data_IF_521235200881
#
_entry.id   IF_521235200881
#
_cell.length_a   1.000
_cell.length_b   1.000
_cell.length_c   1.000
_cell.angle_alpha   90.00
_cell.angle_beta   90.00
_cell.angle_gamma   90.00
#
_symmetry.space_group_name_H-M   'P 1'
#
loop_
_entity.id
_entity.type
_entity.pdbx_description
1 polymer ?
#
# COMPACT_ATOMS: atom_id res chain seq x y z
N UNK A 1 -29.17 10.04 -6.18
CA UNK A 1 -27.85 10.71 -6.53
C UNK A 1 -26.90 9.75 -5.79
N UNK A 2 -26.02 9.27 -6.18
CA UNK A 2 -24.78 8.43 -5.47
C UNK A 2 -24.34 8.93 -3.55
N UNK A 3 -24.35 8.59 -3.22
CA UNK A 3 -24.40 9.23 -1.25
C UNK A 3 -22.39 9.67 -1.40
N UNK A 4 -22.10 10.39 -1.39
CA UNK A 4 -20.58 10.77 -0.94
C UNK A 4 -19.87 10.53 0.15
N UNK A 5 -18.87 9.86 0.25
CA UNK A 5 -18.20 9.78 1.37
C UNK A 5 -18.33 10.90 2.64
N UNK A 6 -17.99 12.29 2.36
CA UNK A 6 -18.59 13.24 3.25
C UNK A 6 -19.82 13.29 4.14
N UNK A 7 -21.29 12.54 3.37
CA UNK A 7 -22.18 12.16 3.97
C UNK A 7 -22.81 11.03 5.34
N UNK A 8 -21.40 10.41 5.33
CA UNK A 8 -21.68 9.65 6.49
C UNK A 8 -21.26 9.81 7.69
N UNK A 9 -22.07 9.47 8.57
CA UNK A 9 -22.25 9.50 9.98
C UNK A 9 -21.23 8.87 10.90
N UNK A 10 -20.14 8.82 12.01
CA UNK A 10 -19.84 8.15 12.71
C UNK A 10 -19.93 8.33 14.12
N UNK A 11 -20.00 7.14 14.41
CA UNK A 11 -20.53 6.88 16.17
C UNK A 11 -19.14 5.88 16.65
N UNK A 12 -18.68 5.89 18.18
CA UNK A 12 -18.42 4.72 18.90
C UNK A 12 -19.12 3.78 19.12
N UNK A 13 -18.23 2.30 18.45
CA UNK A 13 -18.72 0.88 19.24
C UNK A 13 -19.56 0.54 17.78
N UNK A 14 -18.46 0.52 16.49
CA UNK A 14 -18.90 -0.11 15.50
C UNK A 14 -18.94 -1.54 14.73
N UNK A 15 -20.07 -1.95 14.07
CA UNK A 15 -19.48 -3.04 13.54
C UNK A 15 -19.06 -3.03 12.18
N UNK A 16 -18.41 -4.03 12.08
CA UNK A 16 -17.27 -3.39 10.81
C UNK A 16 -17.77 -4.14 9.77
N UNK A 17 -18.55 -4.39 9.75
CA UNK A 17 -19.43 -4.53 8.20
C UNK A 17 -20.19 -3.73 7.81
N UNK A 18 -20.60 -2.78 8.48
CA UNK A 18 -21.60 -1.32 7.93
C UNK A 18 -20.40 -0.82 7.31
N UNK A 19 -20.48 -0.89 5.46
CA UNK A 19 -19.44 -0.43 4.46
C UNK A 19 -20.48 1.20 4.93
N UNK A 20 -21.46 1.83 5.06
CA UNK A 20 -22.14 3.28 5.12
C UNK A 20 -21.28 3.58 5.79
N UNK A 21 -20.46 3.41 7.31
CA UNK A 21 -20.08 3.63 8.26
C UNK A 21 -18.69 4.04 8.47
N UNK A 22 -17.79 2.66 6.97
CA UNK A 22 -16.42 3.53 7.28
C UNK A 22 -15.47 2.80 8.11
N UNK A 23 -16.00 1.78 9.17
CA UNK A 23 -15.23 0.49 9.66
C UNK A 23 -14.25 0.23 9.06
N UNK A 24 -13.99 -1.06 8.64
CA UNK A 24 -13.40 -2.16 8.28
C UNK A 24 -13.03 -1.26 6.65
N UNK A 25 -13.92 -0.88 6.07
CA UNK A 25 -13.37 -1.15 4.50
C UNK A 25 -13.22 0.67 3.95
N UNK A 26 -12.82 1.63 5.34
CA UNK A 26 -12.56 2.74 5.38
C UNK A 26 -11.54 2.80 4.45
N UNK A 27 -10.63 2.23 4.71
CA UNK A 27 -9.12 2.26 3.61
C UNK A 27 -9.39 2.31 2.28
N UNK A 28 -10.46 1.76 1.73
CA UNK A 28 -10.50 1.87 0.61
C UNK A 28 -11.41 2.57 -0.19
N UNK A 29 -12.39 3.11 0.94
CA UNK A 29 -13.25 3.83 0.05
C UNK A 29 -13.12 5.16 -0.69
N UNK A 30 -11.81 5.76 -0.81
CA UNK A 30 -11.63 7.00 -1.65
C UNK A 30 -10.79 5.98 -2.87
N UNK A 31 -10.85 4.46 -3.23
CA UNK A 31 -10.37 3.57 -4.15
C UNK A 31 -11.92 3.42 -5.01
N UNK A 32 -12.96 4.07 -4.81
CA UNK A 32 -14.11 3.01 -5.05
C UNK A 32 -15.17 4.03 -5.33
N UNK A 33 -15.77 4.09 -6.68
CA UNK A 33 -16.64 5.13 -7.11
C UNK A 33 -18.26 5.17 -6.51
N UNK A 34 -18.50 3.65 -6.79
CA UNK A 34 -20.14 3.71 -6.60
C UNK A 34 -20.00 2.52 -4.98
N UNK A 35 -20.23 3.31 -3.74
CA UNK A 35 -20.52 2.40 -2.43
C UNK A 35 -21.93 1.76 -2.74
N UNK A 36 -22.53 1.69 -3.14
CA UNK A 36 -23.05 0.66 -3.10
C UNK A 36 -22.92 -0.54 -4.11
N UNK A 37 -22.82 -0.46 -4.93
CA UNK A 37 -21.63 -1.65 -5.60
C UNK A 37 -20.72 -2.55 -4.03
N UNK A 38 -19.94 -1.83 -3.38
CA UNK A 38 -19.63 -2.01 -2.11
C UNK A 38 -20.43 -2.67 -1.29
N UNK A 39 -21.24 -2.07 -0.62
CA UNK A 39 -22.42 -1.92 -0.16
C UNK A 39 -23.77 -3.81 -0.29
N UNK A 40 -23.56 -3.74 -1.60
CA UNK A 40 -23.88 -5.18 -2.56
C UNK A 40 -22.88 -6.35 -2.23
N UNK A 41 -22.04 -5.85 -2.77
CA UNK A 41 -20.89 -7.07 -2.48
C UNK A 41 -20.80 -8.05 -1.28
N UNK A 42 -20.77 -6.89 0.18
CA UNK A 42 -20.39 -6.99 1.18
C UNK A 42 -22.06 -8.22 1.98
N UNK A 43 -22.98 -7.28 1.63
CA UNK A 43 -24.52 -8.19 1.70
C UNK A 43 -24.70 -9.22 1.74
N UNK A 44 -23.55 -10.06 0.39
CA UNK A 44 -23.66 -11.31 0.38
C UNK A 44 -22.40 -12.33 1.18
N UNK A 45 -21.74 -11.61 1.46
CA UNK A 45 -20.98 -12.09 2.90
C UNK A 45 -21.57 -13.21 3.56
N UNK A 46 -21.50 -14.25 3.54
CA UNK A 46 -21.25 -15.80 4.34
C UNK A 46 -20.03 -15.50 5.73
N UNK A 47 -19.36 -15.00 5.84
CA UNK A 47 -18.35 -14.91 7.15
C UNK A 47 -17.03 -14.86 6.62
N UNK A 48 -16.07 -13.90 7.04
CA UNK A 48 -14.57 -14.03 6.95
C UNK A 48 -13.56 -14.49 6.74
N UNK A 49 -13.99 -15.82 7.11
CA UNK A 49 -12.68 -16.94 6.83
C UNK A 49 -12.66 -16.86 4.89
N UNK A 50 -10.69 -17.33 4.72
CA UNK A 50 -11.03 -17.14 3.49
C UNK A 50 -11.66 -17.79 2.82
N UNK A 51 -12.05 -18.74 2.83
CA UNK A 51 -12.61 -19.67 1.93
C UNK A 51 -14.31 -19.49 1.63
N UNK A 52 -14.55 -18.25 2.66
CA UNK A 52 -16.19 -17.25 2.15
C UNK A 52 -15.91 -15.77 1.86
N UNK A 53 -14.51 -15.15 1.98
CA UNK A 53 -14.34 -14.48 1.85
C UNK A 53 -13.25 -14.51 0.49
N UNK A 54 -12.44 -14.72 0.17
CA UNK A 54 -11.75 -14.44 -1.77
C UNK A 54 -12.44 -14.60 -2.39
N UNK A 55 -13.14 -15.81 -2.89
CA UNK A 55 -14.09 -15.80 -4.08
C UNK A 55 -15.03 -14.89 -4.05
N UNK A 56 -15.64 -14.31 -2.99
CA UNK A 56 -16.46 -12.79 -3.46
C UNK A 56 -16.11 -11.93 -3.92
N UNK A 57 -14.97 -11.42 -3.21
CA UNK A 57 -13.91 -10.58 -3.73
C UNK A 57 -12.90 -10.62 -4.85
N UNK A 58 -12.86 -11.88 -5.09
CA UNK A 58 -11.92 -12.07 -6.30
C UNK A 58 -13.14 -12.09 -7.43
N UNK A 59 -14.35 -12.47 -7.47
CA UNK A 59 -15.23 -12.42 -8.50
C UNK A 59 -15.84 -10.89 -8.79
N UNK A 60 -15.75 -10.10 -7.83
CA UNK A 60 -15.66 -8.71 -7.92
C UNK A 60 -14.78 -7.78 -8.49
N UNK A 61 -13.91 -8.29 -8.43
CA UNK A 61 -12.20 -7.47 -9.33
C UNK A 61 -12.14 -8.16 -10.85
N UNK A 62 -12.75 -9.85 -10.71
CA UNK A 62 -12.84 -10.21 -12.42
C UNK A 62 -13.63 -9.67 -13.28
N UNK A 63 -14.89 -9.24 -12.55
CA UNK A 63 -15.84 -7.95 -13.55
C UNK A 63 -14.96 -7.23 -14.11
N UNK A 64 -14.70 -6.21 -13.11
CA UNK A 64 -14.20 -4.92 -13.35
C UNK A 64 -12.83 -5.10 -14.22
N UNK A 65 -11.52 -6.53 -14.60
CA UNK A 65 -10.96 -6.75 -15.14
C UNK A 65 -11.19 -6.86 -16.47
N UNK A 66 -12.39 -7.48 -16.27
CA UNK A 66 -12.79 -8.35 -17.66
C UNK A 66 -13.47 -6.79 -18.52
N UNK A 67 -14.01 -6.54 -17.82
CA UNK A 67 -14.30 -4.64 -18.59
C UNK A 67 -13.08 -3.80 -18.87
N UNK A 68 -12.41 -3.73 -18.16
CA UNK A 68 -11.16 -3.30 -17.99
C UNK A 68 -10.15 -3.49 -19.42
N UNK A 69 -10.24 -4.86 -19.96
CA UNK A 69 -9.78 -5.86 -20.87
C UNK A 69 -10.50 -5.20 -22.30
N UNK A 70 -11.83 -5.24 -22.39
CA UNK A 70 -12.69 -4.88 -22.99
C UNK A 70 -12.31 -3.54 -23.88
N UNK A 71 -12.77 -2.74 -22.70
CA UNK A 71 -12.14 -1.20 -23.15
C UNK A 71 -10.72 -0.63 -23.73
N UNK A 72 -9.96 -1.61 -23.23
CA UNK A 72 -8.69 -1.66 -23.59
C UNK A 72 -8.64 -1.88 -25.07
N UNK A 73 -9.49 -3.07 -25.71
CA UNK A 73 -9.32 -3.86 -26.80
C UNK A 73 -10.55 -2.26 -27.70
N UNK A 74 -10.98 -2.09 -26.96
CA UNK A 74 -12.25 -0.84 -27.64
C UNK A 74 -10.77 0.44 -28.30
N UNK A 75 -9.97 0.63 -27.45
CA UNK A 75 -9.24 2.05 -27.44
C UNK A 75 -9.57 2.92 -26.32
N UNK A 76 -10.49 2.52 -25.38
CA UNK A 76 -11.12 3.49 -24.32
C UNK A 76 -10.07 3.74 -23.45
N UNK A 77 -8.64 4.01 -23.37
CA UNK A 77 -7.06 3.62 -22.26
C UNK A 77 -7.99 4.20 -20.94
N UNK A 78 -8.08 5.19 -20.96
CA UNK A 78 -8.78 6.05 -19.41
C UNK A 78 -9.40 5.10 -18.87
N UNK A 79 -10.64 4.53 -19.22
CA UNK A 79 -11.70 3.84 -19.40
C UNK A 79 -11.30 2.39 -18.81
N UNK A 80 -9.94 2.25 -19.65
CA UNK A 80 -9.54 0.94 -19.24
C UNK A 80 -8.91 0.69 -17.78
N UNK A 81 -7.97 1.81 -17.61
CA UNK A 81 -6.76 1.87 -16.72
C UNK A 81 -7.76 1.77 -15.80
N UNK A 82 -8.48 2.71 -15.18
CA UNK A 82 -9.76 3.22 -14.28
C UNK A 82 -10.45 1.64 -13.69
N UNK A 83 -11.18 1.08 -15.18
CA UNK A 83 -11.46 -0.56 -14.36
C UNK A 83 -10.01 -1.49 -13.61
N UNK A 84 -9.08 -1.18 -14.53
CA UNK A 84 -8.00 -2.20 -13.44
C UNK A 84 -7.73 -1.67 -12.20
N UNK A 85 -8.06 -0.37 -11.82
CA UNK A 85 -7.54 0.12 -10.72
C UNK A 85 -8.97 -0.16 -9.60
N UNK A 86 -9.78 -0.37 -10.06
CA UNK A 86 -11.41 -0.79 -9.59
C UNK A 86 -10.98 -2.49 -9.22
N UNK A 87 -10.65 -3.56 -10.30
CA UNK A 87 -10.27 -4.57 -9.94
C UNK A 87 -9.04 -4.92 -9.12
N UNK A 88 -7.88 -4.16 -9.12
CA UNK A 88 -6.90 -4.10 -8.31
C UNK A 88 -7.37 -3.94 -6.76
N UNK A 89 -8.60 -3.03 -6.53
CA UNK A 89 -9.10 -2.53 -5.01
C UNK A 89 -9.78 -3.83 -4.70
N UNK A 90 -10.84 -4.40 -5.55
CA UNK A 90 -11.85 -5.73 -4.94
C UNK A 90 -10.21 -6.26 -4.69
N UNK A 91 -9.84 -6.89 -5.39
CA UNK A 91 -7.98 -8.04 -5.04
C UNK A 91 -7.91 -7.61 -3.99
N UNK A 92 -7.14 -6.44 -3.33
CA UNK A 92 -6.61 -6.26 -2.49
C UNK A 92 -7.17 -6.44 -0.78
N UNK A 93 -9.01 -6.21 -1.40
CA UNK A 93 -9.99 -6.41 -0.07
C UNK A 93 -9.86 -7.81 0.12
N UNK A 94 -10.19 -8.27 -1.23
CA UNK A 94 -10.02 -9.77 -0.81
C UNK A 94 -8.82 -10.80 -0.23
N UNK A 95 -7.56 -10.25 -0.71
CA UNK A 95 -6.21 -10.53 -0.05
C UNK A 95 -6.06 -10.27 1.42
N UNK A 96 -6.92 -8.96 1.97
CA UNK A 96 -6.32 -8.40 3.27
C UNK A 96 -6.21 -10.34 4.34
N UNK A 97 -6.06 -9.56 5.48
CA UNK A 97 -4.57 -8.97 5.90
C UNK A 97 -3.44 -9.12 4.94
N UNK A 98 -3.43 -10.52 5.03
CA UNK A 98 -1.67 -10.96 4.16
C UNK A 98 -1.77 -12.30 3.36
N UNK A 99 -0.77 -12.22 2.71
CA UNK A 99 -0.52 -13.65 1.63
C UNK A 99 0.26 -14.47 2.60
N UNK A 100 -0.87 -15.52 3.37
CA UNK A 100 -0.15 -16.45 4.37
C UNK A 100 -0.91 -17.79 4.40
N UNK A 101 -1.34 -17.78 2.84
CA UNK A 101 -2.09 -19.23 2.46
C UNK A 101 -2.29 -18.97 0.84
N UNK A 102 -2.17 -20.57 0.01
CA UNK A 102 -2.52 -20.17 -1.39
C UNK A 102 -3.47 -19.74 -1.85
N UNK A 103 -4.67 -19.80 -1.22
CA UNK A 103 -5.74 -18.71 -2.23
C UNK A 103 -5.65 -17.06 -1.54
N UNK A 104 -5.23 -16.99 -0.51
CA UNK A 104 -4.71 -15.39 -0.30
C UNK A 104 -3.46 -14.87 -1.27
N UNK A 105 -2.28 -15.91 -1.79
CA UNK A 105 -1.25 -15.83 -2.23
C UNK A 105 -2.16 -15.66 -4.23
N UNK A 106 -2.96 -16.12 -4.37
CA UNK A 106 -3.73 -16.63 -5.78
C UNK A 106 -4.37 -14.88 -6.08
N UNK A 107 -4.97 -14.70 -5.42
CA UNK A 107 -5.60 -13.21 -5.25
C UNK A 107 -4.71 -12.04 -5.19
N UNK A 108 -3.44 -12.31 -4.60
CA UNK A 108 -2.56 -11.49 -4.70
C UNK A 108 -1.64 -10.91 -5.81
N UNK A 109 -1.96 -12.04 -6.35
CA UNK A 109 -1.29 -12.51 -8.02
C UNK A 109 -2.29 -11.80 -9.14
N UNK A 110 -3.42 -11.61 -8.62
CA UNK A 110 -4.38 -11.20 -9.45
C UNK A 110 -4.32 -9.33 -8.98
N UNK A 111 -4.25 -9.63 -7.95
CA UNK A 111 -4.43 -7.83 -7.43
C UNK A 111 -2.92 -7.42 -8.28
N UNK A 112 -1.66 -8.14 -8.19
CA UNK A 112 -0.40 -7.16 -8.91
C UNK A 112 -0.84 -7.17 -10.24
N UNK A 113 -1.58 -8.29 -10.94
CA UNK A 113 -1.79 -8.76 -12.45
C UNK A 113 -2.54 -6.98 -12.94
N UNK A 114 -3.82 -6.76 -12.04
CA UNK A 114 -4.65 -6.01 -12.36
C UNK A 114 -4.08 -4.51 -12.09
N UNK A 115 -3.36 -4.51 -11.34
CA UNK A 115 -2.43 -3.31 -11.15
C UNK A 115 -1.27 -2.99 -12.52
N UNK A 116 -0.63 -3.84 -12.67
CA UNK A 116 0.48 -3.68 -13.59
C UNK A 116 -0.30 -3.66 -15.40
N UNK A 117 -1.73 -4.05 -15.31
CA UNK A 117 -2.33 -3.42 -16.60
C UNK A 117 -2.65 -2.19 -16.38
N UNK A 118 -3.30 -1.83 -15.07
CA UNK A 118 -3.66 0.18 -15.43
C UNK A 118 -2.15 1.13 -15.86
N UNK A 119 -0.81 0.52 -14.95
CA UNK A 119 0.18 1.12 -14.81
C UNK A 119 0.48 1.19 -16.38
N UNK A 120 0.35 -0.06 -17.32
CA UNK A 120 0.60 0.07 -18.51
C UNK A 120 -0.30 1.73 -19.32
N UNK A 121 -0.50 2.26 -18.85
CA UNK A 121 -1.66 3.47 -19.39
C UNK A 121 -1.39 4.89 -18.62
N UNK A 122 -0.12 4.41 -17.65
CA UNK A 122 0.49 5.75 -17.51
C UNK A 122 1.56 6.52 -17.98
N UNK A 123 1.58 8.11 -17.54
CA UNK A 123 2.38 8.80 -18.42
C UNK A 123 3.12 9.69 -17.58
N UNK A 124 4.36 9.52 -16.78
CA UNK A 124 5.47 8.25 -17.44
C UNK A 124 5.17 6.87 -16.80
N UNK A 125 5.37 6.12 -17.69
CA UNK A 125 4.94 4.72 -17.15
C UNK A 125 5.96 4.57 -15.76
N UNK A 126 4.57 3.35 -15.55
CA UNK A 126 5.50 2.86 -13.96
C UNK A 126 7.00 1.73 -14.58
N UNK A 127 7.86 1.92 -13.70
CA UNK A 127 9.11 1.05 -13.91
C UNK A 127 8.86 0.35 -12.41
N UNK A 128 9.09 -1.45 -13.15
CA UNK A 128 9.38 -2.23 -11.78
C UNK A 128 10.45 -2.25 -11.95
N UNK A 129 10.96 -2.17 -10.82
CA UNK A 129 12.34 -2.47 -10.56
C UNK A 129 12.67 -3.45 -9.46
N UNK A 130 13.20 -4.84 -9.69
CA UNK A 130 14.14 -5.67 -8.87
C UNK A 130 15.29 -5.14 -8.62
N UNK A 131 14.94 -5.12 -7.04
CA UNK A 131 16.27 -4.62 -6.32
C UNK A 131 16.90 -5.80 -5.18
N UNK A 132 18.39 -6.28 -5.43
CA UNK A 132 19.07 -7.12 -5.18
C UNK A 132 19.72 -6.59 -3.80
N UNK A 133 19.36 -7.43 -2.95
CA UNK A 133 20.20 -7.86 -1.30
C UNK A 133 20.47 -8.54 -0.80
N UNK A 134 22.10 -8.66 -0.32
CA UNK A 134 22.32 -10.20 0.27
C UNK A 134 21.86 -11.44 -0.53
N UNK A 135 22.25 -11.89 -1.59
CA UNK A 135 21.51 -12.58 -2.16
C UNK A 135 19.69 -13.01 -2.48
N UNK A 136 19.14 -11.90 -1.84
CA UNK A 136 17.99 -12.25 -2.12
C UNK A 136 17.47 -10.94 -3.10
N UNK A 137 16.54 -10.83 -3.38
CA UNK A 137 15.56 -9.68 -4.67
C UNK A 137 14.49 -9.87 -4.14
N UNK A 138 13.66 -8.34 -3.97
CA UNK A 138 12.47 -7.80 -3.72
C UNK A 138 11.88 -6.52 -5.00
N UNK A 139 10.45 -6.43 -5.44
CA UNK A 139 10.26 -5.66 -6.16
C UNK A 139 9.82 -4.57 -5.45
N UNK A 140 10.07 -3.53 -6.42
CA UNK A 140 9.74 -2.32 -6.09
C UNK A 140 8.97 -1.03 -7.46
N UNK A 141 7.94 -0.16 -6.78
CA UNK A 141 7.63 0.44 -8.24
C UNK A 141 7.95 1.88 -7.89
N UNK A 142 8.73 2.25 -9.57
CA UNK A 142 9.63 3.42 -9.10
C UNK A 142 8.52 4.46 -10.78
N UNK A 143 8.76 5.40 -10.08
CA UNK A 143 7.95 6.56 -11.00
C UNK A 143 8.79 8.09 -11.10
N UNK A 144 9.18 8.50 -11.79
CA UNK A 144 9.63 9.94 -12.13
C UNK A 144 9.11 11.25 -13.33
N UNK A 145 8.95 12.10 -12.92
CA UNK A 145 8.52 12.89 -13.75
C UNK A 145 9.19 13.14 -14.86
N UNK A 146 8.77 13.92 -16.09
CA UNK A 146 9.82 14.14 -17.07
C UNK A 146 10.65 15.64 -16.80
N UNK A 147 11.65 15.77 -16.52
CA UNK A 147 12.70 16.43 -16.00
C UNK A 147 14.03 16.76 -16.83
N UNK A 148 14.32 18.27 -17.57
CA UNK A 148 15.24 18.28 -17.91
C UNK A 148 16.78 18.24 -16.77
N UNK A 149 16.30 17.75 -15.51
CA UNK A 149 17.53 18.14 -14.55
C UNK A 149 16.87 16.77 -13.58
N UNK A 150 17.74 16.17 -12.81
CA UNK A 150 17.37 15.35 -11.94
C UNK A 150 16.29 15.65 -10.44
N UNK A 151 15.96 15.50 -9.74
CA UNK A 151 14.36 15.81 -9.23
C UNK A 151 14.51 15.30 -7.83
N UNK A 152 14.21 15.57 -6.52
CA UNK A 152 13.97 15.20 -5.57
C UNK A 152 12.90 13.67 -5.55
N UNK A 153 13.33 13.03 -4.72
CA UNK A 153 12.75 11.45 -4.71
C UNK A 153 12.15 11.28 -3.25
N UNK A 154 11.01 10.48 -2.82
CA UNK A 154 10.79 10.13 -2.13
C UNK A 154 10.81 8.21 -2.18
N UNK A 155 11.37 7.53 -0.92
CA UNK A 155 10.99 6.00 -0.57
C UNK A 155 9.79 6.03 0.07
N UNK A 156 8.69 5.32 -0.36
CA UNK A 156 7.37 5.30 0.07
C UNK A 156 6.80 3.62 0.54
N UNK A 157 7.30 3.05 1.81
CA UNK A 157 7.06 2.00 3.11
C UNK A 157 5.76 1.86 2.69
N UNK A 158 5.64 1.01 2.53
CA UNK A 158 4.23 -0.03 2.82
C UNK A 158 3.98 -0.54 3.95
N UNK A 159 2.89 -0.69 4.30
CA UNK A 159 2.49 -1.58 6.25
C UNK A 159 2.43 -2.70 5.99
N UNK A 160 1.50 -3.27 6.83
CA UNK A 160 1.74 -4.84 7.56
C UNK A 160 0.83 -5.53 6.24
N UNK A 161 -0.47 -5.02 5.89
CA UNK A 161 -1.68 -5.13 5.39
C UNK A 161 -2.00 -4.90 4.16
N UNK A 162 -1.32 -3.86 3.90
CA UNK A 162 -1.13 -2.52 2.43
C UNK A 162 0.16 -2.95 1.52
N UNK A 163 -0.33 -3.16 0.48
CA UNK A 163 1.25 -3.57 -0.51
C UNK A 163 1.59 -2.36 -1.13
N UNK A 164 2.44 -2.33 -1.90
CA UNK A 164 2.95 -1.31 -3.23
C UNK A 164 2.08 -1.15 -4.10
N UNK A 165 1.15 -2.13 -4.96
CA UNK A 165 -0.02 -1.39 -5.37
C UNK A 165 -1.34 -0.54 -4.63
N UNK A 166 -1.70 -0.24 -3.55
CA UNK A 166 -2.08 0.10 -2.72
C UNK A 166 -1.40 1.58 -2.42
N UNK A 167 -0.58 1.78 -2.61
CA UNK A 167 0.17 2.97 -2.87
C UNK A 167 0.40 3.82 -3.89
N UNK A 168 0.12 2.94 -4.70
CA UNK A 168 -0.51 3.71 -6.38
C UNK A 168 -0.47 5.09 -6.45
N UNK A 169 -1.37 5.83 -5.62
CA UNK A 169 -1.89 6.86 -5.02
C UNK A 169 -0.94 7.80 -4.51
N UNK A 170 0.32 7.67 -3.45
CA UNK A 170 1.35 8.01 -2.99
C UNK A 170 2.30 8.63 -4.07
N UNK A 171 2.33 7.73 -5.11
CA UNK A 171 3.57 7.56 -5.74
C UNK A 171 2.61 8.81 -7.37
N UNK A 172 1.36 8.79 -6.88
CA UNK A 172 0.73 9.77 -8.02
C UNK A 172 1.38 10.87 -7.28
N UNK A 173 0.82 11.33 -6.14
CA UNK A 173 1.02 12.53 -5.21
C UNK A 173 2.67 12.87 -4.93
N UNK A 174 3.24 12.27 -4.85
CA UNK A 174 5.10 12.22 -5.37
C UNK A 174 4.99 12.76 -6.97
N UNK A 175 4.53 12.61 -7.56
CA UNK A 175 5.03 13.22 -9.12
C UNK A 175 3.94 14.63 -9.53
N UNK A 176 3.02 14.46 -9.32
CA UNK A 176 2.37 15.82 -8.85
C UNK A 176 3.34 16.61 -8.62
N UNK A 177 3.23 16.07 -7.22
CA UNK A 177 4.42 17.21 -6.41
C UNK A 177 6.12 17.74 -7.06
N UNK A 178 6.19 16.89 -8.32
CA UNK A 178 7.54 16.84 -9.08
C UNK A 178 8.60 16.10 -8.35
N UNK A 179 8.19 15.30 -7.62
CA UNK A 179 9.20 14.26 -7.03
C UNK A 179 9.41 12.26 -7.47
N UNK A 180 9.83 11.94 -7.63
CA UNK A 180 10.56 10.88 -7.84
C UNK A 180 10.30 9.85 -7.06
N UNK A 181 9.48 9.20 -7.66
CA UNK A 181 9.11 7.89 -6.19
C UNK A 181 9.43 5.97 -5.98
N UNK A 182 9.88 5.86 -5.19
CA UNK A 182 10.11 4.26 -5.15
C UNK A 182 8.59 3.63 -4.44
N UNK A 183 8.16 3.10 -4.40
CA UNK A 183 7.00 2.19 -3.28
C UNK A 183 7.94 0.81 -3.48
N UNK A 184 7.95 0.25 -1.75
CA UNK A 184 8.11 -0.97 -1.23
C UNK A 184 7.15 -1.17 -0.43
N UNK A 185 6.98 -2.87 -0.55
CA UNK A 185 6.82 -3.41 0.34
C UNK A 185 7.26 -3.53 1.55
N UNK A 186 6.66 -4.20 2.80
CA UNK A 186 7.65 -4.17 3.37
C UNK A 186 8.36 -5.54 3.96
N UNK A 187 9.13 -5.90 4.91
CA UNK A 187 9.35 -7.11 5.04
C UNK A 187 8.22 -8.46 5.25
N UNK A 188 7.91 -9.78 4.58
CA UNK A 188 7.67 -10.55 4.51
C UNK A 188 6.36 -10.21 4.27
N UNK A 189 5.72 -9.16 3.31
CA UNK A 189 4.84 -8.76 2.42
C UNK A 189 4.84 -8.71 1.01
N UNK A 190 4.06 -9.21 0.19
CA UNK A 190 3.99 -8.68 -1.37
C UNK A 190 5.14 -9.27 -2.17
N UNK A 191 5.60 -9.07 -2.48
CA UNK A 191 7.09 -9.09 -3.16
C UNK A 191 8.26 -8.73 -2.87
N UNK A 192 8.36 -8.52 -1.26
CA UNK A 192 9.44 -8.29 -0.54
C UNK A 192 10.03 -9.95 0.69
N UNK A 193 10.38 -10.72 0.05
CA UNK A 193 10.78 -11.85 0.93
C UNK A 193 11.00 -11.88 2.46
N UNK A 194 12.15 -10.18 2.29
CA UNK A 194 12.93 -10.15 3.47
C UNK A 194 11.88 -10.64 5.24
N UNK A 195 12.46 -11.60 5.74
CA UNK A 195 11.58 -11.62 6.96
C UNK A 195 11.22 -10.30 7.83
N UNK A 196 10.65 -10.25 8.79
CA UNK A 196 10.36 -9.39 9.74
C UNK A 196 11.25 -9.18 10.94
N UNK A 197 12.47 -8.68 10.62
CA UNK A 197 13.68 -8.78 12.06
C UNK A 197 14.16 -6.97 11.77
N UNK A 198 14.83 -7.05 12.94
CA UNK A 198 15.31 -5.74 13.05
C UNK A 198 16.79 -5.59 11.63
N UNK A 199 17.38 -6.47 11.21
CA UNK A 199 18.47 -6.86 10.09
C UNK A 199 17.73 -6.91 8.75
N UNK A 200 16.52 -6.78 8.74
CA UNK A 200 15.69 -6.52 7.54
C UNK A 200 15.71 -4.72 6.95
N UNK A 201 16.48 -3.51 7.91
CA UNK A 201 16.74 -2.50 7.55
C UNK A 201 17.50 -2.08 6.09
N UNK A 202 18.58 -3.64 6.35
CA UNK A 202 19.06 -3.47 4.98
C UNK A 202 18.65 -3.72 3.54
N UNK A 203 17.01 -4.15 3.20
CA UNK A 203 16.69 -4.24 2.46
C UNK A 203 15.83 -2.67 1.78
N UNK A 204 15.71 -1.61 3.02
CA UNK A 204 15.46 -0.31 2.91
C UNK A 204 16.49 0.46 2.28
N UNK A 205 17.43 0.19 2.99
CA UNK A 205 19.13 0.53 2.65
C UNK A 205 19.38 0.40 0.94
N UNK A 206 18.91 -0.73 0.93
CA UNK A 206 18.99 -1.30 -0.32
C UNK A 206 18.33 -0.36 -1.69
N UNK A 207 16.71 -0.39 -1.19
CA UNK A 207 16.00 0.10 -1.81
C UNK A 207 16.40 1.86 -1.97
N UNK A 208 16.81 2.43 -0.93
CA UNK A 208 17.43 3.76 -1.03
C UNK A 208 18.75 3.90 -2.26
N UNK A 209 19.41 3.15 -1.91
CA UNK A 209 20.39 3.06 -2.61
C UNK A 209 20.37 3.00 -4.29
N UNK A 210 19.18 1.89 -4.50
CA UNK A 210 18.78 2.10 -5.89
C UNK A 210 17.70 3.03 -6.44
N UNK A 211 17.04 3.78 -5.95
CA UNK A 211 16.64 5.20 -5.71
C UNK A 211 17.37 6.40 -6.12
N UNK A 212 18.61 6.26 -5.49
CA UNK A 212 19.80 6.90 -5.31
C UNK A 212 20.53 7.29 -6.67
N UNK A 213 20.85 5.83 -6.96
CA UNK A 213 21.48 5.26 -8.53
C UNK A 213 20.78 5.95 -9.53
N UNK A 214 19.21 6.48 -9.48
CA UNK A 214 18.85 6.64 -10.41
C UNK A 214 19.45 7.63 -11.67
N UNK A 215 19.05 8.01 -12.62
CA UNK A 215 19.88 9.47 -13.45
C UNK A 215 18.68 10.42 -13.26
N UNK A 216 17.51 10.22 -13.24
CA UNK A 216 16.53 11.42 -12.36
C UNK A 216 16.25 11.15 -11.48
N UNK A 217 16.69 11.07 -10.27
CA UNK A 217 16.97 11.41 -9.05
C UNK A 217 18.00 12.45 -8.68
N UNK A 218 18.08 13.30 -8.13
CA UNK A 218 19.15 13.99 -7.06
C UNK A 218 19.31 12.95 -5.68
N UNK A 219 20.29 12.87 -5.51
CA UNK A 219 20.80 11.98 -4.61
C UNK A 219 20.64 12.68 -3.37
N UNK A 220 20.48 14.01 -3.19
CA UNK A 220 21.00 14.88 -2.67
C UNK A 220 19.65 14.96 -1.66
N UNK A 221 18.59 15.19 -2.73
CA UNK A 221 17.57 15.68 -1.99
C UNK A 221 16.49 14.40 -1.72
N UNK A 222 16.67 13.18 -1.25
CA UNK A 222 15.74 12.19 -1.05
C UNK A 222 14.89 12.57 1.10
N UNK A 223 13.40 12.35 0.73
CA UNK A 223 12.83 11.98 2.11
C UNK A 223 12.22 10.37 1.78
N UNK A 224 11.83 9.86 2.95
CA UNK A 224 11.23 8.78 3.22
C UNK A 224 9.82 8.83 3.84
N UNK A 225 8.78 8.31 3.16
CA UNK A 225 7.63 8.36 3.72
C UNK A 225 6.60 6.94 3.94
N UNK A 226 5.79 6.74 5.32
CA UNK A 226 5.61 5.61 5.45
C UNK A 226 4.41 5.27 6.45
N UNK A 227 3.61 4.41 6.57
CA UNK A 227 2.40 4.55 7.28
C UNK A 227 1.98 3.11 7.87
N UNK A 228 1.70 2.95 8.98
CA UNK A 228 1.48 2.15 10.40
C UNK A 228 2.93 1.65 10.13
N UNK A 229 3.20 0.11 9.73
CA UNK A 229 4.46 -0.55 10.27
C UNK A 229 6.03 0.13 9.20
N UNK A 230 5.02 0.77 8.17
CA UNK A 230 6.12 1.28 7.06
C UNK A 230 6.77 2.77 7.61
N UNK A 231 5.99 3.47 8.93
CA UNK A 231 6.39 4.81 9.54
C UNK A 231 7.27 3.98 10.38
N UNK A 232 7.24 3.24 11.11
CA UNK A 232 8.33 2.71 11.95
C UNK A 232 9.61 2.64 11.03
N UNK A 233 9.34 1.76 9.78
CA UNK A 233 10.77 1.61 8.94
C UNK A 233 11.32 2.51 8.48
N UNK A 234 10.42 3.83 8.00
CA UNK A 234 11.21 4.68 7.56
C UNK A 234 12.22 5.91 8.44
N UNK A 235 11.33 5.52 10.19
CA UNK A 235 11.96 6.30 11.26
C UNK A 235 13.45 5.41 11.64
N UNK A 236 13.71 4.20 11.24
CA UNK A 236 14.70 3.15 11.50
C UNK A 236 15.65 3.33 10.14
N UNK A 237 15.09 3.68 9.10
CA UNK A 237 15.97 3.99 8.14
C UNK A 237 16.75 5.59 8.06
N UNK A 238 16.01 6.13 8.49
CA UNK A 238 16.39 7.60 8.54
C UNK A 238 17.73 7.70 9.65
N UNK A 239 17.52 6.80 11.15
CA UNK A 239 18.53 6.21 11.90
C UNK A 239 19.56 5.38 11.64
N UNK A 240 19.89 4.84 10.74
CA UNK A 240 20.54 4.52 9.90
C UNK A 240 20.96 4.65 8.87
N UNK A 241 21.04 5.38 8.15
CA UNK A 241 21.76 6.20 6.90
C UNK A 241 21.20 7.71 7.00
N UNK A 242 21.59 8.31 8.00
CA UNK A 242 20.79 9.78 8.30
C UNK A 242 21.73 10.69 7.38
N UNK A 243 22.58 10.35 6.95
CA UNK A 243 23.50 11.36 5.35
C UNK A 243 22.57 11.11 4.21
N UNK A 244 21.43 9.88 3.87
CA UNK A 244 21.12 9.75 2.74
C UNK A 244 19.25 10.24 2.97
N UNK A 245 18.73 10.37 3.98
CA UNK A 245 17.61 10.72 3.85
C UNK A 245 17.18 12.12 5.07
N UNK A 246 16.71 13.46 4.37
CA UNK A 246 16.61 14.76 4.30
C UNK A 246 15.30 15.04 5.02
N UNK A 247 14.32 13.97 4.83
CA UNK A 247 12.86 14.15 5.53
C UNK A 247 12.15 12.87 5.60
N UNK A 248 11.55 13.08 6.36
CA UNK A 248 10.77 11.68 7.05
C UNK A 248 9.45 12.21 7.64
N UNK A 249 8.29 11.41 6.85
CA UNK A 249 7.18 11.35 7.26
C UNK A 249 6.67 10.14 7.86
N UNK A 250 6.48 10.25 8.95
CA UNK A 250 5.89 8.21 9.69
C UNK A 250 4.70 8.62 10.16
N UNK A 251 3.59 7.98 9.49
CA UNK A 251 2.04 8.21 10.05
C UNK A 251 1.88 7.18 10.64
N UNK A 252 1.41 7.30 11.90
CA UNK A 252 0.80 6.19 12.91
C UNK A 252 1.95 4.90 13.32
N UNK A 253 3.65 5.18 12.94
CA UNK A 253 4.15 4.31 13.04
C UNK A 253 4.37 3.93 14.19
N UNK A 254 4.13 2.63 15.15
CA UNK A 254 4.98 1.79 16.09
C UNK A 254 5.73 1.02 16.41
N UNK A 255 6.81 1.32 17.42
CA UNK A 255 7.79 0.20 17.80
C UNK A 255 7.15 -1.30 17.08
N UNK A 256 7.80 -2.09 16.63
CA UNK A 256 7.59 -3.52 16.55
C UNK A 256 8.92 -4.25 17.21
N UNK A 257 9.18 -5.06 18.14
CA UNK A 257 10.22 -5.36 18.67
C UNK A 257 10.76 -5.23 19.85
N UNK A 258 9.75 -3.78 20.64
CA UNK A 258 10.58 -4.05 22.06
C UNK A 258 9.26 -4.20 22.76
N UNK A 259 9.78 -5.35 23.53
CA UNK A 259 8.96 -6.28 24.26
C UNK A 259 9.16 -5.54 25.64
N UNK A 260 8.35 -4.49 26.10
CA UNK A 260 8.40 -4.25 27.86
C UNK A 260 8.41 -4.89 28.52
N UNK A 261 9.61 -5.11 29.86
CA UNK A 261 9.60 -5.98 31.08
C UNK A 261 8.38 -5.81 31.57
N UNK A 262 7.93 -6.64 32.70
CA UNK A 262 7.11 -6.75 33.52
C UNK A 262 6.56 -4.88 34.02
N UNK A 263 7.99 -4.49 34.70
CA UNK A 263 7.93 -3.27 35.21
C UNK A 263 7.67 -2.16 34.85
N UNK A 264 7.99 -2.21 32.92
CA UNK A 264 7.48 -0.98 32.26
C UNK A 264 6.04 -0.90 32.25
N UNK A 265 5.46 -2.47 32.19
CA UNK A 265 3.75 -2.66 32.09
C UNK A 265 3.12 -2.53 33.42
N UNK A 266 3.87 -2.71 34.49
CA UNK A 266 2.79 -2.45 35.23
C UNK A 266 3.10 -0.49 35.82
N UNK A 267 3.82 0.16 35.38
CA UNK A 267 4.24 1.29 34.98
C UNK A 267 3.19 1.93 34.35
N UNK A 268 2.94 1.67 33.12
CA UNK A 268 2.18 2.62 32.41
C UNK A 268 0.98 1.90 32.81
N UNK A 269 0.17 1.09 33.21
CA UNK A 269 -1.00 0.61 34.13
C UNK A 269 -1.14 1.44 35.17
N UNK A 270 -0.29 1.93 35.82
CA UNK A 270 -0.65 2.40 36.75
C UNK A 270 -0.82 4.21 36.39
N UNK A 271 0.44 4.34 35.24
CA UNK A 271 -0.21 6.08 35.07
C UNK A 271 -1.50 5.89 33.80
N UNK A 272 -1.79 4.64 33.42
CA UNK A 272 -3.11 4.81 32.55
C UNK A 272 -4.80 5.21 33.78
N UNK A 273 -4.20 4.61 35.07
CA UNK A 273 -5.18 4.37 35.60
C UNK A 273 -5.03 5.49 36.73
N UNK A 274 -4.28 6.78 36.61
CA UNK A 274 -4.16 8.10 37.55
C UNK A 274 -5.04 8.73 36.63
N UNK A 275 -5.48 8.46 35.35
CA UNK A 275 -5.96 9.58 34.40
C UNK A 275 -7.50 10.02 34.73
N UNK A 276 -8.11 9.34 35.89
CA UNK A 276 -9.58 9.57 36.74
C UNK A 276 -9.51 11.05 36.61
#
# INVERSE_FOLDING_TARGET
>A
MAKSMSDLERLPGEDPFIVARGGFYRRWLSMIDEIEELEGIVATLEGTTEDKWVPVWREAGGRHETEGDRLEADGAVEAAKHQFLLAKTYYAIGRFPAEISPLKAEISADCARAFRKACAHLDPPMEFLEIVCEGSSFRAHFRAPRSDSPVPAVLIMCGADVFKEDRGWAAELALEAGLASLVMDAPGTGENPFPWEPGSVKAWVAAIDALMARPEVDQTRIGAFGISRGGYSVMQLAGTVPERVKAVVAIAGHPFGYEMSEHEMATIAAARNRRS
#
